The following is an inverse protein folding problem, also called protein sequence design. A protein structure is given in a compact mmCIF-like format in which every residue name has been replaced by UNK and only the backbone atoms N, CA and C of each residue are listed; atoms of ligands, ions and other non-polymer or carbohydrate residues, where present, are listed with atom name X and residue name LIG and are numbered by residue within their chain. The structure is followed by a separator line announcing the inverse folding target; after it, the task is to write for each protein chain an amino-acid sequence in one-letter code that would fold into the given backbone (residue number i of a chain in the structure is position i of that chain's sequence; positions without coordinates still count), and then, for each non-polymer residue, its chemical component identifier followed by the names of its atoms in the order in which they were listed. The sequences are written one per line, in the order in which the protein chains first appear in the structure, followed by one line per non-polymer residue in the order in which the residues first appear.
data_IF_106365750781
#
_entry.id   IF_106365750781
#
_cell.length_a   1.000
_cell.length_b   1.000
_cell.length_c   1.000
_cell.angle_alpha   90.00
_cell.angle_beta   90.00
_cell.angle_gamma   90.00
#
_symmetry.space_group_name_H-M   'P 1'
#
loop_
_entity.id
_entity.type
_entity.pdbx_description
1 polymer ?
#
# COMPACT_ATOMS: atom_id res chain seq x y z
N UNK A 1 11.98 47.93 -30.68
CA UNK A 1 12.49 47.58 -29.18
C UNK A 1 11.61 46.38 -29.87
N UNK A 2 12.18 44.83 -30.07
CA UNK A 2 11.51 43.98 -30.50
C UNK A 2 11.30 42.68 -29.07
N UNK A 3 10.08 42.60 -29.15
CA UNK A 3 9.37 42.16 -27.55
C UNK A 3 9.65 40.37 -27.81
N UNK A 4 10.62 39.68 -27.37
CA UNK A 4 10.33 38.27 -27.23
C UNK A 4 9.39 37.60 -26.95
N UNK A 5 9.39 36.65 -27.82
CA UNK A 5 7.64 35.45 -27.61
C UNK A 5 7.84 35.07 -26.44
N UNK A 6 6.63 35.26 -25.59
CA UNK A 6 6.27 35.07 -24.37
C UNK A 6 6.10 33.64 -24.40
N UNK A 7 6.87 32.97 -23.29
CA UNK A 7 7.39 31.76 -22.85
C UNK A 7 5.41 31.21 -22.88
N UNK A 8 4.95 30.15 -23.69
CA UNK A 8 3.92 29.33 -23.41
C UNK A 8 4.08 29.08 -22.03
N UNK A 9 2.80 28.91 -20.66
CA UNK A 9 3.41 28.19 -19.42
C UNK A 9 3.03 26.53 -19.68
N UNK A 10 4.42 26.08 -19.15
CA UNK A 10 4.51 24.73 -19.22
C UNK A 10 3.32 24.02 -18.65
N UNK A 11 2.10 22.77 -19.08
CA UNK A 11 1.60 22.02 -18.60
C UNK A 11 1.66 21.47 -16.91
N UNK A 12 0.63 21.93 -15.99
CA UNK A 12 1.15 21.40 -14.62
C UNK A 12 1.83 19.52 -14.97
N UNK A 13 2.56 19.57 -13.95
CA UNK A 13 3.04 17.89 -13.75
C UNK A 13 2.10 17.20 -12.83
N UNK A 14 1.59 16.70 -13.62
CA UNK A 14 0.51 15.79 -13.32
C UNK A 14 1.58 14.28 -12.24
N UNK A 15 1.46 13.54 -11.77
CA UNK A 15 1.75 12.56 -11.32
C UNK A 15 1.58 11.26 -11.99
N UNK A 16 2.09 10.51 -12.16
CA UNK A 16 2.09 9.34 -12.87
C UNK A 16 3.23 8.07 -12.92
N UNK A 17 2.51 7.07 -11.92
CA UNK A 17 3.60 5.78 -12.14
C UNK A 17 3.12 5.01 -13.33
N UNK A 18 3.98 4.18 -14.11
CA UNK A 18 4.05 3.53 -15.09
C UNK A 18 3.22 2.14 -14.48
N UNK A 19 2.46 1.29 -15.22
CA UNK A 19 2.08 0.05 -14.25
C UNK A 19 3.40 -1.13 -15.04
N UNK A 20 4.01 -1.88 -13.61
CA UNK A 20 4.90 -2.44 -13.93
C UNK A 20 4.39 -4.20 -13.29
N UNK A 21 4.27 -5.36 -13.77
CA UNK A 21 3.51 -6.49 -13.50
C UNK A 21 2.30 -6.34 -13.37
N UNK A 22 1.59 -7.12 -12.73
CA UNK A 22 0.28 -7.23 -11.98
C UNK A 22 -0.32 -6.43 -11.31
N UNK A 23 0.39 -5.31 -10.63
CA UNK A 23 0.02 -4.14 -9.90
C UNK A 23 -1.07 -3.05 -9.71
N UNK A 24 -1.70 -3.20 -10.96
CA UNK A 24 -2.69 -2.19 -11.02
C UNK A 24 -3.21 -1.41 -10.12
N UNK A 25 -3.65 -2.59 -8.88
CA UNK A 25 -4.41 -1.09 -8.01
C UNK A 25 -3.40 -0.44 -7.25
N UNK A 26 -2.54 -0.53 -7.07
CA UNK A 26 -1.32 -0.12 -6.34
C UNK A 26 -1.21 1.08 -6.85
N UNK A 27 -0.90 0.83 -8.70
CA UNK A 27 -0.33 2.21 -9.30
C UNK A 27 -1.52 3.14 -9.80
N UNK A 28 -3.16 2.74 -9.38
CA UNK A 28 -4.39 3.65 -10.01
C UNK A 28 -4.45 3.99 -8.56
N UNK A 29 -4.40 3.33 -7.43
CA UNK A 29 -4.31 4.26 -6.26
C UNK A 29 -3.38 5.72 -6.17
N UNK A 30 -1.81 5.11 -6.63
CA UNK A 30 -0.96 6.20 -6.44
C UNK A 30 -1.04 7.58 -6.97
N UNK A 31 -1.77 6.71 -8.43
CA UNK A 31 -2.28 7.76 -9.65
C UNK A 31 -3.36 9.09 -9.42
N UNK A 32 -4.48 8.11 -8.79
CA UNK A 32 -5.49 9.07 -8.48
C UNK A 32 -5.20 10.22 -7.48
N UNK A 33 -4.05 9.69 -6.62
CA UNK A 33 -3.64 10.34 -5.07
C UNK A 33 -2.62 11.41 -5.42
N UNK A 34 -2.37 11.28 -7.04
CA UNK A 34 -1.24 12.21 -7.35
C UNK A 34 0.16 12.23 -6.45
N UNK A 35 0.53 10.75 -5.79
CA UNK A 35 1.86 10.65 -4.79
C UNK A 35 1.94 8.91 -4.49
N UNK A 36 2.83 8.49 -4.33
CA UNK A 36 3.38 7.22 -3.85
C UNK A 36 3.17 6.83 -1.94
N UNK A 37 1.93 6.62 -2.16
CA UNK A 37 1.63 5.99 -0.78
C UNK A 37 1.15 5.13 -0.88
N UNK A 38 0.98 4.02 -1.56
CA UNK A 38 1.26 2.43 -1.53
C UNK A 38 2.36 2.24 -1.92
N UNK A 39 2.86 0.71 -1.52
CA UNK A 39 3.74 0.07 -2.01
C UNK A 39 3.15 -1.46 -2.30
N UNK A 40 3.54 -2.18 -2.97
CA UNK A 40 3.01 -3.51 -3.12
C UNK A 40 2.94 -4.22 -1.53
N UNK A 41 4.05 -3.98 -1.01
CA UNK A 41 4.24 -4.46 0.62
C UNK A 41 3.20 -4.55 1.39
N UNK A 42 2.76 -2.76 1.26
CA UNK A 42 1.76 -2.31 2.30
C UNK A 42 0.30 -2.84 1.56
N UNK A 43 0.06 -2.85 0.43
CA UNK A 43 -0.71 -3.62 -0.17
C UNK A 43 -1.15 -4.77 0.64
N UNK A 44 -0.16 -5.81 -0.13
CA UNK A 44 -0.33 -7.51 0.57
C UNK A 44 -0.65 -7.58 1.94
N UNK A 45 -0.06 -6.68 3.04
CA UNK A 45 -0.02 -6.59 4.45
C UNK A 45 -1.97 -6.47 4.53
N UNK A 46 -2.45 -5.31 3.96
CA UNK A 46 -3.31 -5.08 3.76
C UNK A 46 -4.60 -6.25 3.64
N UNK A 47 -4.22 -6.84 2.63
CA UNK A 47 -4.81 -8.04 2.10
C UNK A 47 -4.95 -8.96 2.89
N UNK A 48 -3.55 -9.56 3.35
CA UNK A 48 -3.37 -10.78 4.36
C UNK A 48 -4.51 -10.51 5.45
N UNK A 49 -4.22 -9.01 5.96
CA UNK A 49 -5.30 -8.66 7.06
C UNK A 49 -6.90 -8.99 6.90
N UNK A 50 -7.26 -8.20 5.73
CA UNK A 50 -8.43 -8.49 5.74
C UNK A 50 -9.05 -10.33 5.11
N UNK A 51 -7.87 -10.85 4.70
CA UNK A 51 -8.25 -12.23 4.22
C UNK A 51 -8.44 -13.07 5.87
N UNK A 52 -7.47 -12.44 7.01
CA UNK A 52 -7.37 -13.67 7.95
C UNK A 52 -8.83 -12.87 8.68
N UNK A 53 -9.46 -11.15 9.08
CA UNK A 53 -10.42 -11.57 9.19
C UNK A 53 -11.76 -11.86 8.46
N UNK A 54 -11.56 -12.13 7.64
CA UNK A 54 -13.09 -12.89 6.78
C UNK A 54 -13.05 -14.36 7.23
N UNK A 55 -11.71 -15.18 6.98
CA UNK A 55 -11.77 -15.96 7.11
C UNK A 55 -12.29 -17.02 8.60
N UNK A 56 -11.70 -15.84 9.67
CA UNK A 56 -11.69 -16.22 11.19
C UNK A 56 -13.40 -15.68 11.35
N UNK A 57 -13.78 -14.39 11.01
CA UNK A 57 -15.45 -14.24 11.23
C UNK A 57 -16.30 -15.32 10.58
N UNK A 58 -15.96 -16.18 9.76
CA UNK A 58 -16.73 -17.32 9.22
C UNK A 58 -16.77 -18.76 10.10
N UNK A 59 -15.66 -18.64 11.18
CA UNK A 59 -15.11 -19.85 12.32
C UNK A 59 -14.68 -20.94 11.72
N UNK A 60 -14.71 -20.54 9.71
CA UNK A 60 -13.60 -22.13 8.57
C UNK A 60 -12.63 -22.13 9.16
N UNK A 61 -11.72 -21.43 10.11
CA UNK A 61 -10.26 -21.78 10.43
C UNK A 61 -9.93 -21.27 12.05
N UNK A 62 -8.46 -21.99 12.51
CA UNK A 62 -8.29 -21.34 13.26
C UNK A 62 -6.37 -20.77 12.80
N UNK A 63 -5.82 -20.11 13.88
CA UNK A 63 -4.33 -19.57 12.88
C UNK A 63 -3.72 -19.34 14.25
N UNK A 64 -2.64 -20.35 13.79
CA UNK A 64 -1.90 -20.56 14.76
C UNK A 64 -0.70 -19.84 14.77
N UNK A 65 0.28 -18.56 15.55
CA UNK A 65 1.43 -17.86 15.14
C UNK A 65 2.56 -18.82 15.58
N UNK A 66 3.44 -19.10 14.72
CA UNK A 66 4.49 -19.72 15.02
C UNK A 66 5.63 -18.49 15.31
N UNK A 67 6.02 -17.99 16.26
CA UNK A 67 7.17 -17.42 16.96
C UNK A 67 8.49 -18.22 17.85
N UNK A 68 9.19 -17.56 18.09
CA UNK A 68 10.21 -17.94 18.88
C UNK A 68 9.99 -17.97 20.68
N UNK A 69 10.67 -19.07 21.05
CA UNK A 69 10.00 -19.05 22.52
C UNK A 69 9.97 -17.71 23.71
N UNK A 70 11.26 -16.82 22.96
CA UNK A 70 11.64 -15.45 23.38
C UNK A 70 10.24 -14.82 23.15
N UNK A 71 9.85 -14.52 21.44
CA UNK A 71 8.71 -13.54 21.44
C UNK A 71 7.51 -14.43 22.10
N UNK A 72 7.15 -15.92 22.20
CA UNK A 72 6.07 -16.01 23.25
C UNK A 72 6.19 -15.32 24.59
N UNK A 73 7.19 -15.84 24.65
CA UNK A 73 7.40 -15.08 26.44
C UNK A 73 7.45 -13.72 26.87
N UNK A 74 7.96 -12.95 25.94
CA UNK A 74 7.53 -11.50 26.21
C UNK A 74 6.15 -10.96 25.76
N UNK A 75 5.60 -12.11 24.88
CA UNK A 75 4.19 -11.46 24.20
C UNK A 75 3.84 -10.26 23.14
N UNK A 76 5.33 -9.76 22.55
CA UNK A 76 5.73 -8.93 21.45
C UNK A 76 4.86 -8.87 20.21
N UNK A 77 4.27 -10.52 20.30
CA UNK A 77 3.55 -10.76 18.90
C UNK A 77 2.41 -10.07 19.37
N UNK A 78 1.55 -9.81 20.36
CA UNK A 78 0.25 -9.18 20.54
C UNK A 78 0.33 -7.88 20.59
N UNK A 79 -0.15 -7.14 19.97
CA UNK A 79 -0.42 -5.49 19.92
C UNK A 79 -2.04 -5.77 20.77
N UNK A 80 -1.93 -4.81 21.48
CA UNK A 80 -3.01 -4.71 22.44
C UNK A 80 -3.16 -2.79 22.80
N UNK A 81 -3.60 -2.52 21.78
CA UNK A 81 -4.10 -0.92 21.95
C UNK A 81 -5.54 -0.91 22.66
#
# INVERSE_FOLDING_TARGET
MSQAPEARPSPPSVYHERQRLELCAVHALNNVLQQQLFSQEAADEICKRAFLTAALAQGLCEVLLVVTKEVEETGCWLHTS
#
